data_IF_590992534249
#
_entry.id   IF_590992534249
#
_cell.length_a   1.000
_cell.length_b   1.000
_cell.length_c   1.000
_cell.angle_alpha   90.00
_cell.angle_beta   90.00
_cell.angle_gamma   90.00
#
_symmetry.space_group_name_H-M   'P 1'
#
loop_
_entity.id
_entity.type
_entity.pdbx_description
1 polymer ?
#
# COMPACT_ATOMS: atom_id res chain seq x y z
N UNK A 1 -21.39 12.06 -3.08
CA UNK A 1 -20.27 12.62 -2.45
C UNK A 1 -19.12 11.88 -3.45
N UNK A 2 -18.20 12.40 -2.80
CA UNK A 2 -16.87 12.07 -3.15
C UNK A 2 -16.29 11.19 -2.19
N UNK A 3 -15.76 10.01 -2.50
CA UNK A 3 -15.16 9.10 -2.29
C UNK A 3 -13.70 9.18 -2.20
N UNK A 4 -13.02 8.90 -1.15
CA UNK A 4 -11.75 9.20 -0.78
C UNK A 4 -10.77 7.93 -0.71
N UNK A 5 -9.85 7.32 -0.96
CA UNK A 5 -8.90 6.76 -0.17
C UNK A 5 -7.79 6.96 0.34
N UNK A 6 -7.76 6.75 1.41
CA UNK A 6 -6.60 7.44 2.21
C UNK A 6 -5.70 6.22 2.42
N UNK A 7 -4.65 5.81 1.67
CA UNK A 7 -3.38 4.68 1.71
C UNK A 7 -2.04 5.12 2.29
N UNK A 8 -1.84 4.12 3.19
CA UNK A 8 -0.19 4.39 4.60
C UNK A 8 0.30 3.12 4.31
N UNK A 9 1.69 3.22 4.52
CA UNK A 9 2.36 2.01 4.79
C UNK A 9 3.51 1.95 5.35
N UNK A 10 3.98 1.29 6.37
CA UNK A 10 5.84 1.55 6.46
C UNK A 10 5.61 2.64 7.69
N UNK A 11 4.99 2.02 8.77
CA UNK A 11 4.38 2.85 9.71
C UNK A 11 5.53 2.11 10.96
N UNK A 12 5.77 0.94 11.18
CA UNK A 12 6.66 -0.01 11.75
C UNK A 12 6.86 0.18 13.11
N UNK A 13 5.90 0.46 14.33
CA UNK A 13 5.25 1.09 15.13
C UNK A 13 5.40 2.08 15.65
N UNK A 14 5.06 3.06 14.82
CA UNK A 14 5.11 4.41 14.77
C UNK A 14 3.96 4.89 15.25
N UNK A 15 3.02 5.09 16.40
CA UNK A 15 1.90 5.19 16.69
C UNK A 15 1.59 6.84 16.20
N UNK A 16 2.53 7.67 16.81
CA UNK A 16 2.71 9.08 16.47
C UNK A 16 2.83 9.54 15.36
N UNK A 17 3.38 8.60 13.88
CA UNK A 17 3.19 9.55 12.99
C UNK A 17 1.72 8.88 12.74
N UNK A 18 0.84 7.63 12.96
CA UNK A 18 -0.22 7.27 12.75
C UNK A 18 -1.44 8.03 13.11
N UNK A 19 -1.48 8.51 14.41
CA UNK A 19 -1.99 9.61 14.86
C UNK A 19 -2.10 10.97 14.46
N UNK A 20 -0.55 11.29 13.67
CA UNK A 20 -0.60 12.70 12.86
C UNK A 20 -1.58 12.26 11.76
N UNK A 21 -1.18 11.67 11.21
CA UNK A 21 -2.48 11.01 9.87
C UNK A 21 -3.90 10.75 10.06
N UNK A 22 -3.91 10.24 11.15
CA UNK A 22 -5.55 9.96 11.28
C UNK A 22 -5.70 11.72 12.00
N UNK A 23 -5.10 12.67 12.50
CA UNK A 23 -5.98 13.93 12.64
C UNK A 23 -6.05 15.02 11.45
N UNK A 24 -4.83 14.25 10.44
CA UNK A 24 -5.13 15.36 9.23
C UNK A 24 -6.21 14.49 8.36
N UNK A 25 -6.27 13.70 8.20
CA UNK A 25 -7.59 12.96 7.59
C UNK A 25 -8.91 13.42 7.96
N UNK A 26 -8.87 13.92 9.41
CA UNK A 26 -10.56 14.52 9.96
C UNK A 26 -10.35 16.04 9.39
N UNK A 27 -9.40 16.59 8.95
CA UNK A 27 -9.94 17.69 8.06
C UNK A 27 -10.17 17.76 6.75
N UNK A 28 -10.24 16.66 5.75
CA UNK A 28 -10.36 16.50 4.76
C UNK A 28 -11.84 16.32 4.49
N UNK A 29 -12.82 17.36 3.76
CA UNK A 29 -14.13 16.82 3.80
C UNK A 29 -14.55 15.76 2.44
N UNK A 30 -15.61 14.90 2.72
CA UNK A 30 -15.76 14.02 2.29
C UNK A 30 -15.78 12.28 2.91
N UNK A 31 -16.27 11.98 2.44
CA UNK A 31 -16.13 10.43 3.15
C UNK A 31 -14.73 9.43 2.48
N UNK A 32 -14.18 9.52 3.49
CA UNK A 32 -12.47 8.67 3.52
C UNK A 32 -12.86 7.08 3.86
N UNK A 33 -12.48 6.09 3.14
CA UNK A 33 -11.97 5.27 4.04
C UNK A 33 -10.45 5.13 3.98
N UNK A 34 -9.75 4.63 5.06
CA UNK A 34 -8.54 4.50 5.23
C UNK A 34 -7.88 3.14 5.16
N UNK A 35 -6.76 2.82 4.10
CA UNK A 35 -6.03 1.48 3.82
C UNK A 35 -4.37 1.51 4.30
N UNK A 36 -4.54 0.40 5.02
CA UNK A 36 -3.21 0.32 5.82
C UNK A 36 -2.62 -0.68 5.33
N UNK A 37 -1.53 -0.58 4.17
CA UNK A 37 -0.79 -1.51 2.97
C UNK A 37 0.57 -2.08 3.62
N UNK A 38 -0.11 -2.64 4.90
CA UNK A 38 1.36 -3.23 5.78
C UNK A 38 2.78 -3.08 5.92
N UNK A 39 3.40 -3.45 6.82
CA UNK A 39 4.63 -3.01 7.09
C UNK A 39 4.10 -1.61 8.38
N UNK A 40 3.27 -2.29 9.08
CA UNK A 40 2.67 -2.14 10.51
C UNK A 40 4.04 -1.97 11.90
N UNK A 41 4.56 -3.56 11.51
CA UNK A 41 5.59 -3.68 12.47
C UNK A 41 6.63 -3.48 11.79
N UNK A 42 7.96 -4.06 12.93
CA UNK A 42 9.48 -3.34 12.31
C UNK A 42 9.71 -3.65 13.52
N UNK A 43 11.49 -3.26 13.10
CA UNK A 43 12.50 -4.29 14.29
C UNK A 43 13.01 -3.13 15.54
N UNK A 44 12.81 -1.63 15.05
CA UNK A 44 13.31 -0.78 15.87
C UNK A 44 12.48 0.27 16.84
N UNK A 45 11.33 -0.22 17.14
CA UNK A 45 10.12 0.43 18.27
C UNK A 45 9.22 -0.70 18.90
N UNK A 46 8.78 -0.79 19.90
CA UNK A 46 7.55 -1.63 20.54
C UNK A 46 6.33 -1.69 19.29
N UNK A 47 5.94 -2.41 18.64
CA UNK A 47 5.10 -2.02 17.79
C UNK A 47 3.83 -2.62 18.15
N UNK A 48 3.44 -2.91 19.71
CA UNK A 48 1.62 -3.20 20.39
C UNK A 48 1.12 -2.35 20.12
N UNK A 49 1.22 -0.75 20.51
CA UNK A 49 0.72 0.14 20.74
C UNK A 49 -0.59 0.60 19.55
N UNK A 50 1.15 0.36 18.48
CA UNK A 50 0.56 0.96 16.71
C UNK A 50 -0.83 -0.31 16.71
N UNK A 51 -0.16 -1.82 16.95
CA UNK A 51 -1.04 -2.66 16.50
C UNK A 51 -2.52 -2.85 17.37
N UNK A 52 -2.82 -2.81 18.28
CA UNK A 52 -3.60 -2.27 19.52
C UNK A 52 -4.55 -1.33 19.14
N UNK A 53 -4.06 0.13 18.22
CA UNK A 53 -4.37 1.40 17.69
C UNK A 53 -5.48 0.81 16.32
N UNK A 54 -4.77 0.12 15.77
CA UNK A 54 -5.08 -0.41 14.29
C UNK A 54 -6.47 -1.51 14.71
N UNK A 55 -6.30 -1.82 15.79
CA UNK A 55 -7.32 -3.22 16.06
C UNK A 55 -8.97 -2.44 16.80
N UNK A 56 -8.21 -1.31 17.53
CA UNK A 56 -9.09 -0.92 18.81
C UNK A 56 -9.21 0.50 18.22
N UNK A 57 -9.88 1.28 17.49
CA UNK A 57 -9.86 2.84 16.69
C UNK A 57 -10.04 3.71 18.17
N UNK A 58 -9.78 4.30 18.13
CA UNK A 58 -10.26 5.82 19.05
C UNK A 58 -12.01 6.10 18.80
N UNK A 59 -12.41 6.55 19.39
CA UNK A 59 -13.97 7.68 19.08
C UNK A 59 -13.63 8.67 17.80
N UNK A 60 -14.23 8.69 16.91
CA UNK A 60 -13.92 9.46 15.53
C UNK A 60 -12.67 9.30 14.59
N UNK A 61 -11.99 8.23 15.00
CA UNK A 61 -10.59 7.79 14.06
C UNK A 61 -11.81 7.03 13.43
N UNK A 62 -11.18 7.07 11.64
CA UNK A 62 -11.02 6.23 10.68
C UNK A 62 -10.59 4.72 10.95
N UNK A 63 -11.67 3.84 10.84
CA UNK A 63 -11.49 2.28 10.86
C UNK A 63 -10.57 2.05 9.59
N UNK A 64 -9.48 1.32 10.13
CA UNK A 64 -8.83 1.03 8.84
C UNK A 64 -8.73 -0.37 8.62
N UNK A 65 -8.90 -0.40 7.33
CA UNK A 65 -8.42 -1.73 6.38
C UNK A 65 -6.88 -2.11 5.99
N UNK A 66 -7.00 -3.04 6.82
CA UNK A 66 -5.46 -3.76 7.45
C UNK A 66 -5.07 -4.91 6.27
N UNK A 67 -4.22 -5.03 5.54
CA UNK A 67 -3.56 -5.83 4.90
C UNK A 67 -2.17 -6.26 5.54
N UNK A 68 -1.10 -7.50 5.19
CA UNK A 68 -0.04 -7.91 6.04
C UNK A 68 0.65 -7.16 4.55
N UNK A 69 2.06 -6.98 5.21
CA UNK A 69 3.15 -6.15 4.29
C UNK A 69 4.52 -7.28 4.81
N UNK A 70 5.93 -6.98 3.95
CA UNK A 70 6.76 -7.78 4.00
C UNK A 70 7.54 -8.05 5.39
N UNK A 71 7.29 -7.24 6.35
CA UNK A 71 7.78 -7.01 7.60
C UNK A 71 6.90 -8.28 8.64
N UNK A 72 5.84 -7.77 8.16
CA UNK A 72 4.28 -8.93 9.14
C UNK A 72 4.60 -10.45 8.59
N UNK A 73 4.90 -10.86 7.36
CA UNK A 73 5.28 -12.03 6.58
C UNK A 73 6.75 -12.48 6.70
N UNK A 74 7.41 -11.90 7.28
CA UNK A 74 9.06 -12.32 7.92
C UNK A 74 8.90 -12.64 9.00
N UNK A 75 7.96 -12.03 10.57
CA UNK A 75 7.97 -12.23 11.24
C UNK A 75 6.79 -13.91 11.37
N UNK A 76 5.74 -13.35 10.69
CA UNK A 76 5.00 -14.84 10.91
C UNK A 76 5.78 -16.30 10.57
N UNK A 77 6.36 -15.88 9.32
CA UNK A 77 7.57 -17.21 8.77
C UNK A 77 8.45 -17.02 10.46
N UNK A 78 9.06 -16.42 10.99
CA UNK A 78 9.83 -16.66 11.70
C UNK A 78 9.47 -17.37 13.29
N UNK A 79 8.26 -17.04 13.41
CA UNK A 79 6.93 -17.75 14.49
C UNK A 79 6.16 -19.22 14.23
N UNK A 80 6.64 -18.96 12.61
CA UNK A 80 6.02 -20.34 12.96
C UNK A 80 4.60 -20.31 11.77
N UNK A 81 4.15 -19.13 11.55
CA UNK A 81 2.98 -19.07 10.97
C UNK A 81 2.60 -19.15 9.54
N UNK A 82 3.98 -19.70 8.89
CA UNK A 82 3.88 -19.82 7.19
C UNK A 82 4.78 -21.09 7.43
N UNK A 83 3.86 -22.20 7.93
CA UNK A 83 4.83 -23.36 7.72
C UNK A 83 6.07 -23.43 8.40
N UNK A 84 7.23 -24.10 7.71
CA UNK A 84 8.55 -24.50 7.25
C UNK A 84 9.21 -23.00 7.27
N UNK A 85 8.56 -22.52 6.75
CA UNK A 85 9.40 -20.97 5.77
C UNK A 85 9.12 -20.18 7.49
N UNK A 86 10.99 -19.36 7.03
CA UNK A 86 11.77 -18.73 7.99
C UNK A 86 12.31 -17.45 7.30
N UNK A 87 12.74 -16.17 8.42
CA UNK A 87 12.45 -14.52 7.65
C UNK A 87 13.92 -14.94 7.27
N UNK A 88 14.20 -15.73 6.20
CA UNK A 88 15.49 -15.87 5.57
C UNK A 88 15.69 -14.79 4.49
N UNK A 89 15.03 -14.09 3.67
CA UNK A 89 14.63 -13.09 3.38
C UNK A 89 15.25 -11.66 4.15
N UNK A 90 14.98 -11.91 5.40
CA UNK A 90 15.03 -10.84 6.62
C UNK A 90 16.50 -10.95 7.06
N UNK A 91 16.75 -11.84 7.25
CA UNK A 91 17.87 -12.26 7.58
C UNK A 91 19.45 -11.97 6.76
N UNK A 92 19.32 -12.61 5.40
CA UNK A 92 20.16 -12.52 4.71
C UNK A 92 20.02 -10.94 4.28
N UNK A 93 19.15 -10.22 4.45
CA UNK A 93 19.38 -8.61 3.86
C UNK A 93 20.11 -7.69 5.43
N UNK A 94 19.46 -8.03 6.39
CA UNK A 94 19.65 -7.14 7.55
C UNK A 94 20.15 -8.17 8.84
N UNK A 95 20.76 -9.28 8.54
CA UNK A 95 21.31 -10.15 10.07
C UNK A 95 20.10 -10.39 10.97
N UNK A 96 20.90 -11.28 11.78
CA UNK A 96 20.29 -12.40 12.55
C UNK A 96 19.52 -11.23 13.92
N UNK A 97 20.13 -10.39 13.83
CA UNK A 97 19.88 -9.11 14.94
C UNK A 97 18.86 -8.39 14.61
N UNK A 98 18.37 -8.29 13.73
CA UNK A 98 17.31 -7.63 13.00
C UNK A 98 16.06 -8.67 13.38
N UNK A 99 16.11 -9.62 13.12
CA UNK A 99 15.20 -10.65 12.79
C UNK A 99 14.82 -10.65 14.27
N UNK A 100 15.64 -11.27 15.48
CA UNK A 100 15.57 -11.05 16.81
C UNK A 100 14.80 -9.63 17.51
N UNK A 101 15.63 -8.64 17.01
CA UNK A 101 14.70 -7.68 17.38
C UNK A 101 12.88 -7.49 16.84
N UNK A 102 13.11 -7.88 15.51
CA UNK A 102 11.54 -7.92 15.05
C UNK A 102 10.76 -8.86 16.31
N UNK A 103 11.05 -10.03 16.40
CA UNK A 103 10.50 -11.21 16.85
C UNK A 103 10.39 -10.05 18.43
N UNK A 104 11.28 -9.73 19.01
CA UNK A 104 10.76 -8.65 20.43
C UNK A 104 9.90 -7.54 19.81
N UNK A 105 9.52 -7.42 19.18
CA UNK A 105 9.25 -5.90 19.24
C UNK A 105 7.45 -6.18 19.42
N UNK A 106 6.94 -7.50 19.06
CA UNK A 106 5.80 -7.98 19.28
C UNK A 106 5.32 -8.80 19.81
N UNK A 107 4.57 -8.65 20.78
CA UNK A 107 3.83 -9.62 21.47
C UNK A 107 3.06 -10.62 20.88
N UNK A 108 3.29 -12.05 21.01
CA UNK A 108 2.70 -13.00 20.82
C UNK A 108 1.01 -13.00 20.77
N UNK A 109 0.37 -11.80 21.77
CA UNK A 109 -0.49 -12.07 21.65
C UNK A 109 -1.45 -11.73 20.13
N UNK A 110 -0.50 -10.37 19.61
CA UNK A 110 -1.00 -10.11 18.24
C UNK A 110 -0.53 -11.06 17.25
N UNK A 111 -0.20 -11.84 17.34
CA UNK A 111 0.19 -12.83 16.14
C UNK A 111 -0.56 -13.47 15.57
N UNK A 112 -2.44 -13.89 15.82
CA UNK A 112 -2.73 -14.22 15.44
C UNK A 112 -4.11 -13.25 14.53
N UNK A 113 -3.95 -12.04 14.96
CA UNK A 113 -4.76 -11.09 14.32
C UNK A 113 -3.76 -10.78 12.95
N UNK A 114 -2.50 -11.16 13.36
CA UNK A 114 -1.49 -10.49 11.78
C UNK A 114 -1.33 -11.61 11.00
N UNK A 115 -1.98 -12.56 11.24
CA UNK A 115 -1.88 -14.27 10.24
C UNK A 115 -2.97 -14.05 9.98
N UNK A 116 -4.00 -13.18 9.95
CA UNK A 116 -5.32 -13.08 9.58
C UNK A 116 -5.58 -12.29 8.71
N UNK A 117 -4.46 -11.34 8.49
CA UNK A 117 -4.73 -10.45 7.76
C UNK A 117 -4.25 -10.74 6.13
N UNK A 118 -5.30 -9.84 5.19
CA UNK A 118 -5.06 -10.30 3.76
C UNK A 118 -3.89 -10.12 3.12
N UNK A 119 -4.17 -10.77 1.91
CA UNK A 119 -3.22 -10.40 1.35
C UNK A 119 -2.87 -8.98 0.35
N UNK A 120 -4.20 -8.63 0.10
CA UNK A 120 -4.71 -7.56 -0.93
C UNK A 120 -6.13 -7.37 -0.96
N UNK A 121 -6.44 -6.01 -1.27
CA UNK A 121 -8.09 -6.10 -1.67
C UNK A 121 -7.68 -5.21 -3.61
N UNK A 122 -8.84 -6.02 -3.80
CA UNK A 122 -9.84 -6.00 -5.38
C UNK A 122 -10.88 -5.03 -4.82
N UNK A 123 -10.55 -3.96 -5.31
CA UNK A 123 -11.44 -2.72 -5.13
C UNK A 123 -11.51 -2.31 -6.38
N UNK A 124 -13.12 -1.70 -6.76
CA UNK A 124 -13.65 -1.30 -7.87
C UNK A 124 -12.38 -1.80 -9.06
N UNK A 125 -11.61 -1.14 -9.80
CA UNK A 125 -10.54 -1.43 -10.80
C UNK A 125 -9.29 -1.44 -10.32
N UNK A 126 -9.04 -1.15 -8.57
CA UNK A 126 -7.61 -1.48 -8.02
C UNK A 126 -7.32 -2.19 -7.69
N UNK A 127 -5.82 -2.63 -7.52
CA UNK A 127 -5.32 -3.43 -6.49
C UNK A 127 -4.92 -2.37 -5.51
N UNK A 128 -5.05 -3.17 -4.40
CA UNK A 128 -4.53 -2.53 -3.22
C UNK A 128 -3.52 -3.42 -2.45
N UNK A 129 -2.08 -3.41 -3.06
CA UNK A 129 -1.43 -4.64 -2.28
C UNK A 129 0.29 -4.13 -1.94
N UNK A 130 0.43 -4.63 -0.31
CA UNK A 130 2.37 -4.24 -0.20
C UNK A 130 3.03 -4.04 -1.15
N UNK A 131 2.85 -5.76 -2.04
CA UNK A 131 3.80 -5.84 -2.71
C UNK A 131 3.54 -5.80 -4.28
N UNK A 132 3.22 -7.19 -4.82
CA UNK A 132 2.57 -6.87 -6.14
C UNK A 132 1.90 -8.12 -6.15
N UNK A 133 1.22 -8.34 -7.32
CA UNK A 133 0.90 -9.73 -7.53
C UNK A 133 1.59 -10.92 -7.90
N UNK A 134 3.04 -10.67 -7.63
CA UNK A 134 3.93 -12.15 -7.78
C UNK A 134 3.96 -12.00 -6.63
N UNK A 135 4.20 -11.26 -5.51
CA UNK A 135 4.32 -11.94 -4.05
C UNK A 135 4.67 -10.33 -3.14
N UNK A 136 4.59 -10.70 -1.56
CA UNK A 136 4.82 -9.63 -0.75
C UNK A 136 6.07 -8.75 -0.64
N UNK A 137 7.12 -9.34 -1.43
CA UNK A 137 8.29 -8.90 -1.03
C UNK A 137 8.77 -8.06 -2.78
N UNK A 138 7.81 -8.20 -3.75
CA UNK A 138 8.32 -7.45 -5.18
C UNK A 138 8.20 -5.98 -5.22
N UNK A 139 9.23 -5.58 -5.37
CA UNK A 139 9.64 -4.28 -5.27
C UNK A 139 9.28 -3.26 -6.24
N UNK A 140 8.47 -2.55 -6.44
CA UNK A 140 7.69 -1.94 -7.82
C UNK A 140 8.81 -0.39 -7.97
N UNK A 141 9.59 0.42 -8.50
CA UNK A 141 10.02 1.53 -8.93
C UNK A 141 9.86 2.02 -9.96
N UNK A 142 10.04 3.16 -10.01
CA UNK A 142 10.41 3.78 -11.13
C UNK A 142 10.97 3.48 -12.26
N UNK A 143 11.89 2.69 -12.11
CA UNK A 143 13.07 2.02 -13.53
C UNK A 143 12.44 0.69 -13.19
N UNK A 144 11.12 0.07 -12.99
CA UNK A 144 10.73 -0.79 -13.15
C UNK A 144 10.05 -1.07 -14.69
N UNK A 145 10.35 -2.21 -15.58
CA UNK A 145 10.22 -1.93 -16.87
C UNK A 145 8.76 -2.01 -16.97
N UNK A 146 8.39 -1.31 -17.88
CA UNK A 146 6.46 -1.52 -18.34
C UNK A 146 6.07 -3.06 -18.81
N UNK A 147 6.78 -3.90 -19.78
CA UNK A 147 6.09 -5.32 -19.66
C UNK A 147 6.13 -6.22 -18.22
N UNK A 148 6.91 -5.78 -17.03
CA UNK A 148 6.57 -6.29 -15.86
C UNK A 148 5.41 -5.25 -15.36
N UNK A 149 4.86 -4.28 -15.43
CA UNK A 149 3.72 -3.88 -14.94
C UNK A 149 2.78 -4.25 -15.24
N UNK A 150 2.73 -4.22 -16.95
CA UNK A 150 1.67 -4.89 -17.29
C UNK A 150 1.06 -6.13 -16.78
N UNK A 151 2.45 -7.03 -16.55
CA UNK A 151 1.93 -8.51 -15.88
C UNK A 151 1.19 -8.13 -15.09
N UNK A 152 1.94 -7.37 -13.62
CA UNK A 152 1.33 -7.24 -12.11
C UNK A 152 0.30 -6.87 -12.68
N UNK A 153 -0.24 -5.98 -13.48
CA UNK A 153 -1.65 -5.01 -13.29
C UNK A 153 -2.48 -6.52 -13.88
N UNK A 154 -2.05 -7.07 -15.34
CA UNK A 154 -3.19 -8.54 -15.81
C UNK A 154 -3.18 -9.71 -15.19
N UNK A 155 -2.36 -9.82 -14.05
CA UNK A 155 -2.85 -11.04 -13.11
C UNK A 155 -3.57 -10.80 -12.15
N UNK A 156 -4.06 -9.56 -11.53
CA UNK A 156 -4.79 -9.08 -10.90
C UNK A 156 -6.20 -8.79 -11.32
N UNK A 157 -6.04 -8.77 -12.74
CA UNK A 157 -7.25 -7.93 -13.54
C UNK A 157 -7.65 -6.89 -13.35
N UNK A 158 -6.80 -5.84 -12.94
CA UNK A 158 -7.18 -4.30 -12.72
C UNK A 158 -6.56 -3.35 -13.70
N UNK A 159 -6.86 -2.30 -13.60
CA UNK A 159 -6.08 -1.32 -13.94
C UNK A 159 -5.36 -0.08 -13.17
N UNK A 160 -5.57 -0.41 -11.66
CA UNK A 160 -4.36 0.59 -11.33
C UNK A 160 -4.11 -0.36 -9.83
N UNK A 161 -2.53 -0.02 -9.89
CA UNK A 161 -2.08 -1.13 -8.94
C UNK A 161 -1.87 -0.11 -7.61
N UNK A 162 -1.92 0.06 -6.60
CA UNK A 162 -1.34 0.76 -5.45
C UNK A 162 -0.43 -0.43 -4.59
N UNK A 163 0.77 -0.07 -4.41
CA UNK A 163 2.01 -0.78 -4.14
C UNK A 163 2.72 -0.01 -3.23
N UNK A 164 3.37 -0.56 -1.74
CA UNK A 164 3.93 0.33 -0.56
C UNK A 164 5.21 -0.71 -0.88
N UNK A 165 5.73 -1.55 -1.01
CA UNK A 165 7.11 -2.22 -1.10
C UNK A 165 8.59 -1.20 -1.36
N UNK A 166 8.47 -0.40 -2.07
CA UNK A 166 9.22 0.54 -2.63
C UNK A 166 9.42 1.80 -1.46
N UNK A 167 8.53 1.81 -0.79
CA UNK A 167 8.52 3.01 0.21
C UNK A 167 8.85 4.25 -0.46
N UNK A 168 8.35 4.76 -1.67
CA UNK A 168 8.61 5.40 -2.70
C UNK A 168 7.15 5.99 -3.48
N UNK A 169 6.80 7.65 -2.92
CA UNK A 169 5.24 7.96 -3.42
C UNK A 169 5.88 8.04 -5.53
N UNK A 170 5.17 7.32 -5.97
CA UNK A 170 4.99 7.44 -7.45
C UNK A 170 4.33 6.92 -8.30
N UNK A 171 3.61 8.16 -9.32
CA UNK A 171 2.80 7.61 -10.35
C UNK A 171 3.31 7.19 -11.79
N UNK A 172 2.99 5.90 -12.13
CA UNK A 172 3.64 5.19 -13.35
C UNK A 172 2.12 5.12 -14.28
N UNK A 173 2.26 5.80 -15.62
CA UNK A 173 1.22 5.63 -16.59
C UNK A 173 1.61 4.52 -17.44
N UNK A 174 0.73 4.35 -18.03
CA UNK A 174 0.79 2.69 -19.01
C UNK A 174 0.11 3.56 -19.94
N UNK A 175 0.02 4.39 -20.99
CA UNK A 175 -0.88 4.97 -22.03
C UNK A 175 -0.79 4.89 -23.08
N UNK A 176 -1.55 4.64 -24.78
CA UNK A 176 -1.65 4.28 -25.42
C UNK A 176 -1.24 3.25 -26.11
N UNK A 177 -1.74 2.03 -25.28
CA UNK A 177 -2.23 1.13 -26.61
C UNK A 177 -3.43 1.14 -27.08
N UNK A 178 -3.07 1.42 -28.82
CA UNK A 178 -4.10 1.03 -29.72
C UNK A 178 -3.67 -0.29 -30.14
N UNK A 179 -4.27 -1.51 -30.21
CA UNK A 179 -4.67 -2.80 -30.67
C UNK A 179 -5.27 -2.01 -32.04
N UNK A 180 -4.74 -2.42 -33.04
CA UNK A 180 -5.27 -2.50 -35.02
C UNK A 180 -5.15 -4.18 -35.09
N UNK A 181 -6.54 -4.63 -35.40
CA UNK A 181 -6.76 -5.62 -35.76
C UNK A 181 -7.31 -5.78 -37.48
N UNK A 182 -6.10 -6.11 -38.55
CA UNK A 182 -6.89 -6.96 -39.68
C UNK A 182 -7.08 -8.01 -39.56
N UNK A 183 -8.30 -8.28 -39.94
CA UNK A 183 -8.52 -10.09 -40.38
C UNK A 183 -8.85 -10.37 -41.56
N UNK A 184 -8.12 -10.52 -42.41
CA UNK A 184 -8.29 -11.23 -44.20
C UNK A 184 -9.28 -12.62 -44.15
N UNK A 185 -10.81 -12.11 -44.29
CA UNK A 185 -11.68 -13.14 -44.21
C UNK A 185 -12.46 -13.04 -45.59
N UNK A 186 -12.89 -14.40 -45.76
CA UNK A 186 -13.18 -14.99 -47.53
C UNK A 186 -14.66 -13.67 -47.99
N UNK A 187 -14.83 -13.15 -46.80
CA UNK A 187 -16.35 -12.33 -46.69
C UNK A 187 -15.89 -11.00 -46.85
N UNK A 188 -14.31 -10.51 -46.68
CA UNK A 188 -14.13 -9.21 -46.82
C UNK A 188 -13.11 -8.75 -45.49
N UNK A 189 -12.24 -7.96 -45.88
CA UNK A 189 -11.19 -7.36 -45.01
C UNK A 189 -11.82 -6.50 -43.86
N UNK A 190 -11.65 -7.29 -42.29
CA UNK A 190 -12.31 -5.85 -41.59
C UNK A 190 -11.54 -5.58 -40.68
N UNK A 191 -11.33 -4.06 -40.71
CA UNK A 191 -10.56 -3.25 -39.74
C UNK A 191 -11.00 -3.09 -38.30
N UNK A 192 -10.37 -3.92 -37.48
CA UNK A 192 -11.20 -3.23 -35.83
C UNK A 192 -10.02 -2.49 -35.18
N UNK A 193 -9.77 -1.74 -34.52
CA UNK A 193 -9.31 -0.76 -33.25
C UNK A 193 -10.37 -0.79 -32.28
N UNK A 194 -9.29 -0.84 -31.03
CA UNK A 194 -9.41 -1.52 -29.70
C UNK A 194 -8.67 -0.28 -28.95
N UNK A 195 -9.42 0.18 -28.26
CA UNK A 195 -8.62 1.21 -27.25
C UNK A 195 -8.50 0.14 -25.90
N UNK A 196 -7.39 0.33 -25.66
CA UNK A 196 -6.76 -0.83 -24.36
C UNK A 196 -7.11 0.75 -23.09
N UNK A 197 -7.85 0.38 -22.00
CA UNK A 197 -7.86 1.10 -21.00
C UNK A 197 -6.52 1.57 -20.05
N UNK A 198 -6.59 2.64 -19.91
CA UNK A 198 -5.49 3.53 -19.05
C UNK A 198 -5.13 2.78 -18.23
N UNK A 199 -3.75 2.18 -17.89
CA UNK A 199 -3.19 1.50 -16.74
C UNK A 199 -2.47 2.05 -16.06
N UNK A 200 -2.14 1.95 -14.51
CA UNK A 200 -1.45 2.77 -13.74
C UNK A 200 -0.72 2.09 -12.44
N UNK A 201 0.28 2.01 -11.99
CA UNK A 201 1.20 2.05 -11.12
C UNK A 201 1.73 2.71 -10.35
N UNK A 202 1.41 3.15 -8.83
CA UNK A 202 0.82 4.09 -7.89
C UNK A 202 1.68 3.49 -6.63
N UNK A 203 2.72 3.81 -6.68
CA UNK A 203 3.75 3.84 -4.93
C UNK A 203 3.02 5.04 -4.39
N UNK A 204 2.49 4.18 -2.87
CA UNK A 204 1.74 5.47 -1.85
C UNK A 204 2.53 5.55 -1.03
N UNK A 205 4.08 5.60 -0.98
CA UNK A 205 5.18 6.28 0.17
C UNK A 205 5.03 5.28 1.62
N UNK A 206 5.49 6.01 2.52
CA UNK A 206 5.92 5.05 3.24
C UNK A 206 5.74 5.60 5.15
N UNK A 207 5.77 5.42 6.32
CA UNK A 207 5.95 6.22 7.45
C UNK A 207 5.08 7.59 7.44
N UNK A 208 5.47 8.81 7.51
CA UNK A 208 4.74 9.85 7.50
C UNK A 208 4.38 10.45 6.12
N UNK A 209 4.34 10.04 4.78
CA UNK A 209 4.43 9.82 3.57
C UNK A 209 3.01 8.99 3.58
N UNK A 210 2.01 9.44 3.05
CA UNK A 210 0.91 9.12 2.49
C UNK A 210 0.42 9.49 1.11
N UNK A 211 -0.81 8.67 0.69
CA UNK A 211 -1.22 8.60 -0.48
C UNK A 211 -2.71 8.98 -0.66
N UNK A 212 -3.36 10.07 -0.92
CA UNK A 212 -5.07 10.49 -1.26
C UNK A 212 -5.39 9.86 -2.26
N UNK A 213 -6.33 9.34 -2.99
CA UNK A 213 -6.69 8.71 -4.00
C UNK A 213 -8.28 9.18 -3.75
N UNK A 214 -8.43 10.21 -4.98
CA UNK A 214 -10.03 10.17 -5.48
C UNK A 214 -10.59 9.56 -6.15
N UNK A 215 -11.13 8.73 -5.59
CA UNK A 215 -11.71 7.24 -6.37
C UNK A 215 -12.80 7.96 -7.72
N UNK A 216 -13.24 9.00 -8.20
CA UNK A 216 -14.68 9.97 -9.01
C UNK A 216 -13.63 9.89 -9.94
N UNK A 217 -12.61 11.29 -9.38
CA UNK A 217 -12.00 11.39 -10.74
C UNK A 217 -10.66 10.88 -11.21
N UNK A 218 -10.16 9.67 -10.44
CA UNK A 218 -8.80 9.04 -10.71
C UNK A 218 -7.53 10.00 -10.36
N UNK A 219 -7.70 10.77 -9.20
CA UNK A 219 -6.57 11.35 -9.17
C UNK A 219 -6.09 11.20 -7.92
N UNK A 220 -4.41 11.00 -7.93
CA UNK A 220 -3.56 10.33 -6.75
C UNK A 220 -3.03 11.94 -6.55
N UNK A 221 -2.99 11.99 -4.86
CA UNK A 221 -2.55 13.16 -4.11
C UNK A 221 -1.23 12.66 -3.22
N UNK A 222 -0.14 12.93 -3.05
CA UNK A 222 0.83 12.87 -2.44
C UNK A 222 1.29 13.50 -1.78
N UNK A 223 1.17 12.86 -0.01
CA UNK A 223 0.84 13.75 1.09
C UNK A 223 1.92 13.52 2.28
N UNK A 224 2.66 14.31 3.03
CA UNK A 224 3.22 13.95 4.08
C UNK A 224 2.89 14.91 5.52
N UNK A 225 3.12 14.24 6.36
CA UNK A 225 2.27 14.37 7.42
C UNK A 225 3.48 15.81 8.63
N UNK A 226 4.94 15.82 7.97
CA UNK A 226 5.85 16.58 8.48
C UNK A 226 5.74 18.21 7.59
N UNK A 227 5.09 17.87 6.54
CA UNK A 227 5.08 18.98 6.11
C UNK A 227 3.98 20.48 6.21
N UNK A 228 3.52 20.02 7.29
CA UNK A 228 2.35 20.56 7.80
C UNK A 228 2.97 22.51 7.27
N UNK A 229 2.19 23.36 7.25
CA UNK A 229 3.12 24.83 7.16
C UNK A 229 3.30 25.59 8.65
N UNK A 230 3.55 25.70 9.20
CA UNK A 230 3.49 26.46 10.44
C UNK A 230 2.59 27.45 10.96
N UNK A 231 1.64 26.92 11.42
CA UNK A 231 0.74 28.14 11.92
C UNK A 231 1.16 29.38 12.10
N UNK A 232 0.96 30.35 11.02
CA UNK A 232 1.54 31.86 11.11
C UNK A 232 0.20 32.52 11.85
N UNK A 233 0.59 32.07 13.26
CA UNK A 233 -0.22 33.26 14.46
C UNK A 233 0.73 34.83 13.94
N UNK A 234 0.25 35.16 12.95
CA UNK A 234 0.53 36.52 13.22
C UNK A 234 -0.53 37.04 14.02
N UNK A 235 0.24 37.72 15.55
CA UNK A 235 -0.40 38.43 16.32
C UNK A 235 -0.77 39.80 15.61
N UNK A 236 -1.89 39.94 15.83
CA UNK A 236 -2.59 41.54 15.81
C UNK A 236 -2.08 42.40 16.61
N UNK A 237 -0.98 42.97 16.78
CA UNK A 237 -0.65 44.07 17.92
C UNK A 237 -1.64 44.89 16.90
#
# INVERSE_FOLDING_TARGET
MIERWALISGLKGDLETYERIQKDLKKIRGDITLFVLGDMVGAKRNCNSLIDRLINPHPGDLKPHCIYGWWEDQLLAERGYRGEQKADALRLNKGEGIVKALVNAVDPYYLNWLASLEFGFVELDCGLIHGSSKDIGDKITIDTPPLILLDRLTRLGVNRLFTARSSQQFHLELTDAVVNSYIKALDGDRKQEQKVPKRGVIGIGAGAYYTLYDVGSDKTHFLNVLDQPKSNTRGFG
#
